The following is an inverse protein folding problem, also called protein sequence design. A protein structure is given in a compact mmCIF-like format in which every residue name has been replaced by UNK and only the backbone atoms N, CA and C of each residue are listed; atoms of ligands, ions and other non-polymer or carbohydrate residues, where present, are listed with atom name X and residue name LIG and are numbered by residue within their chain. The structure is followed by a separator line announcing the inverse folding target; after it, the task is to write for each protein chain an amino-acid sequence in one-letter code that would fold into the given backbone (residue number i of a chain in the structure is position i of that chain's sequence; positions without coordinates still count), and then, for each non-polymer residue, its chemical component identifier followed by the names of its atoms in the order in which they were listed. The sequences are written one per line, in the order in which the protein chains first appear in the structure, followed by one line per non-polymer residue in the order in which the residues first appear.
data_IF_417343511711
#
_entry.id   IF_417343511711
#
_cell.length_a   1.000
_cell.length_b   1.000
_cell.length_c   1.000
_cell.angle_alpha   90.00
_cell.angle_beta   90.00
_cell.angle_gamma   90.00
#
_symmetry.space_group_name_H-M   'P 1'
#
loop_
_entity.id
_entity.type
_entity.pdbx_description
1 polymer ?
#
# COMPACT_ATOMS: atom_id res chain seq x y z
N UNK A 1 -21.69 2.31 -20.28
CA UNK A 1 -21.18 1.39 -19.03
C UNK A 1 -20.64 2.18 -18.36
N UNK A 2 -19.69 2.28 -18.16
CA UNK A 2 -18.93 2.87 -17.03
C UNK A 2 -19.25 4.21 -16.51
N UNK A 3 -19.69 5.73 -17.52
CA UNK A 3 -20.68 6.58 -16.78
C UNK A 3 -21.66 6.17 -15.69
N UNK A 4 -22.67 5.29 -16.51
CA UNK A 4 -23.65 5.27 -15.60
C UNK A 4 -23.45 4.46 -14.16
N UNK A 5 -22.34 3.26 -13.94
CA UNK A 5 -21.89 2.89 -13.04
C UNK A 5 -21.10 3.94 -12.13
N UNK A 6 -20.54 4.81 -12.70
CA UNK A 6 -20.14 5.65 -11.89
C UNK A 6 -21.14 7.12 -10.94
N UNK A 7 -22.39 7.40 -12.13
CA UNK A 7 -23.13 8.00 -11.52
C UNK A 7 -24.02 7.65 -10.75
N UNK A 8 -24.76 6.29 -10.40
CA UNK A 8 -25.14 5.81 -9.34
C UNK A 8 -24.27 5.23 -7.93
N UNK A 9 -23.09 5.21 -8.29
CA UNK A 9 -22.20 4.89 -7.09
C UNK A 9 -21.69 6.13 -6.40
N UNK A 10 -21.54 7.62 -7.36
CA UNK A 10 -20.38 8.43 -6.80
C UNK A 10 -21.65 9.27 -5.57
N UNK A 11 -22.54 8.91 -5.69
CA UNK A 11 -23.93 9.35 -4.73
C UNK A 11 -23.36 8.97 -3.14
N UNK A 12 -23.69 7.82 -3.36
CA UNK A 12 -23.08 7.03 -2.34
C UNK A 12 -21.79 6.84 -1.50
N UNK A 13 -21.10 7.14 -2.40
CA UNK A 13 -19.78 6.98 -1.66
C UNK A 13 -19.50 8.50 -1.16
N UNK A 14 -20.22 9.86 -2.13
CA UNK A 14 -20.24 10.97 -1.15
C UNK A 14 -20.81 11.10 0.33
N UNK A 15 -21.75 10.29 0.57
CA UNK A 15 -22.70 10.24 1.34
C UNK A 15 -21.99 9.54 2.67
N UNK A 16 -21.28 8.28 2.29
CA UNK A 16 -20.35 7.21 3.24
C UNK A 16 -19.22 8.24 3.67
N UNK A 17 -18.72 9.03 2.72
CA UNK A 17 -17.57 9.85 3.11
C UNK A 17 -18.17 10.96 3.82
N UNK A 18 -19.31 11.31 4.37
CA UNK A 18 -19.56 12.27 4.94
C UNK A 18 -19.98 11.57 6.49
N UNK A 19 -20.43 10.63 6.95
CA UNK A 19 -20.63 9.64 7.75
C UNK A 19 -19.30 9.78 9.04
N UNK A 20 -19.68 9.94 10.35
CA UNK A 20 -18.98 9.80 11.43
C UNK A 20 -18.47 8.19 11.49
N UNK A 21 -17.34 7.93 11.97
CA UNK A 21 -16.24 6.70 11.50
C UNK A 21 -17.59 5.49 12.59
N UNK A 22 -18.35 6.18 13.49
CA UNK A 22 -18.85 4.81 14.52
C UNK A 22 -19.73 4.27 13.49
N UNK A 23 -20.14 4.99 12.49
CA UNK A 23 -21.32 4.64 11.45
C UNK A 23 -20.56 3.60 10.44
N UNK A 24 -19.47 4.52 9.83
CA UNK A 24 -18.36 3.73 8.64
C UNK A 24 -18.02 2.77 8.96
N UNK A 25 -17.74 2.23 10.81
CA UNK A 25 -17.34 0.50 10.93
C UNK A 25 -18.07 -0.43 10.99
N UNK A 26 -19.94 0.41 11.05
CA UNK A 26 -20.97 -0.64 11.27
C UNK A 26 -21.33 -1.14 9.81
N UNK A 27 -20.91 -0.23 8.87
CA UNK A 27 -21.05 0.06 7.18
C UNK A 27 -19.77 -1.55 7.00
N UNK A 28 -18.70 -0.92 7.35
CA UNK A 28 -17.36 -1.82 7.15
C UNK A 28 -17.84 -3.07 7.49
N UNK A 29 -18.54 -3.44 8.73
CA UNK A 29 -19.05 -4.63 9.24
C UNK A 29 -19.65 -5.24 8.59
N UNK A 30 -20.81 -4.57 8.03
CA UNK A 30 -21.85 -5.39 6.80
C UNK A 30 -21.27 -5.92 6.03
N UNK A 31 -20.01 -4.65 5.24
CA UNK A 31 -19.39 -5.77 3.94
C UNK A 31 -18.05 -6.44 3.94
N UNK A 32 -17.57 -6.29 5.47
CA UNK A 32 -17.13 -7.99 5.95
C UNK A 32 -17.83 -8.74 5.71
N UNK A 33 -19.25 -9.13 6.16
CA UNK A 33 -20.18 -10.28 5.92
C UNK A 33 -20.54 -10.22 4.86
N UNK A 34 -20.61 -9.34 4.06
CA UNK A 34 -21.22 -10.08 2.35
C UNK A 34 -19.89 -10.40 1.87
N UNK A 35 -18.39 -9.77 2.13
CA UNK A 35 -17.05 -10.17 1.15
C UNK A 35 -17.04 -11.92 1.62
N UNK A 36 -17.02 -11.95 3.33
CA UNK A 36 -15.92 -12.94 3.72
C UNK A 36 -17.69 -14.44 3.70
N UNK A 37 -18.71 -14.05 3.57
CA UNK A 37 -20.11 -14.78 4.20
C UNK A 37 -20.66 -15.30 3.20
N UNK A 38 -20.90 -14.36 2.39
CA UNK A 38 -22.16 -14.39 1.35
C UNK A 38 -21.44 -14.66 0.03
N UNK A 39 -20.44 -13.41 -0.58
CA UNK A 39 -19.62 -13.40 -1.97
C UNK A 39 -18.89 -14.47 -1.84
N UNK A 40 -18.14 -15.03 -0.83
CA UNK A 40 -17.06 -15.38 -0.58
C UNK A 40 -15.76 -14.73 -1.50
N UNK A 41 -15.31 -13.65 -1.54
CA UNK A 41 -14.55 -12.78 -2.13
C UNK A 41 -13.38 -13.44 -2.32
N UNK A 42 -12.60 -13.51 -3.46
CA UNK A 42 -11.53 -14.34 -3.77
C UNK A 42 -10.97 -15.82 -2.42
N UNK A 43 -12.11 -15.78 -1.80
CA UNK A 43 -11.70 -16.61 -0.47
C UNK A 43 -10.56 -18.28 -0.76
N UNK A 44 -11.06 -18.47 -1.97
CA UNK A 44 -10.28 -19.49 -2.13
C UNK A 44 -8.30 -19.13 -1.90
N UNK A 45 -7.77 -17.78 -2.70
CA UNK A 45 -6.86 -17.14 -3.05
C UNK A 45 -6.85 -17.13 -1.49
N UNK A 46 -7.28 -16.17 -0.70
CA UNK A 46 -6.72 -16.11 0.90
C UNK A 46 -6.54 -17.20 1.76
N UNK A 47 -7.11 -17.98 1.42
CA UNK A 47 -6.67 -19.32 1.92
C UNK A 47 -5.57 -20.05 1.36
N UNK A 48 -5.25 -20.19 0.37
CA UNK A 48 -4.04 -21.01 -0.22
C UNK A 48 -3.19 -20.25 -0.10
N UNK A 49 -3.10 -18.61 0.08
CA UNK A 49 -1.70 -17.48 0.41
C UNK A 49 -1.35 -17.74 1.63
N UNK A 50 -2.98 -18.02 2.75
CA UNK A 50 -2.38 -18.22 4.29
C UNK A 50 -1.68 -19.91 4.52
N UNK A 51 -2.03 -20.76 4.08
CA UNK A 51 -1.55 -22.17 3.53
C UNK A 51 -0.09 -22.32 4.06
N UNK A 52 -0.04 -21.39 2.51
CA UNK A 52 1.35 -21.55 1.99
C UNK A 52 2.79 -20.34 2.66
N UNK A 53 1.93 -19.55 3.70
CA UNK A 53 3.12 -18.65 4.29
C UNK A 53 3.00 -19.05 5.48
N UNK A 54 2.12 -19.53 6.33
CA UNK A 54 2.19 -20.00 7.62
C UNK A 54 1.69 -21.60 7.33
N UNK A 55 2.72 -22.45 6.94
CA UNK A 55 2.31 -24.15 6.78
C UNK A 55 2.39 -24.66 8.42
N UNK A 56 2.73 -23.97 9.59
CA UNK A 56 3.15 -24.21 10.80
C UNK A 56 1.76 -24.33 11.61
N UNK A 57 1.09 -23.32 11.26
CA UNK A 57 -0.32 -23.07 12.25
C UNK A 57 -1.02 -23.70 11.47
N UNK A 58 -2.32 -24.17 12.90
CA UNK A 58 -3.29 -25.04 12.71
C UNK A 58 -4.54 -24.50 11.91
N UNK A 59 -5.42 -25.04 11.63
CA UNK A 59 -6.61 -24.45 10.49
C UNK A 59 -7.46 -23.14 10.97
N UNK A 60 -7.53 -23.62 12.81
CA UNK A 60 -8.23 -22.27 13.36
C UNK A 60 -7.66 -21.28 13.52
N UNK A 61 -6.10 -20.97 13.59
CA UNK A 61 -5.30 -20.09 13.94
C UNK A 61 -5.58 -19.23 12.14
N UNK A 62 -5.48 -20.16 11.46
CA UNK A 62 -5.62 -19.93 9.70
C UNK A 62 -6.62 -19.09 9.16
N UNK A 63 -8.20 -19.76 10.28
CA UNK A 63 -9.36 -19.40 9.98
C UNK A 63 -9.86 -18.00 11.12
N UNK A 64 -9.16 -17.73 11.75
CA UNK A 64 -9.11 -16.41 13.16
C UNK A 64 -8.26 -15.52 11.69
N UNK A 65 -6.66 -15.96 11.37
CA UNK A 65 -6.38 -14.57 10.65
C UNK A 65 -7.34 -14.48 8.93
N UNK A 66 -7.63 -15.13 8.64
CA UNK A 66 -8.82 -15.06 7.28
C UNK A 66 -9.43 -14.39 7.86
N UNK A 67 -10.10 -14.47 9.05
CA UNK A 67 -11.49 -13.42 9.07
C UNK A 67 -11.26 -12.13 9.87
N UNK A 68 -10.03 -12.16 10.23
CA UNK A 68 -9.44 -10.63 10.39
C UNK A 68 -9.08 -9.89 9.42
N UNK A 69 -8.74 -10.48 8.81
CA UNK A 69 -7.94 -9.89 7.26
C UNK A 69 -9.47 -9.35 6.51
N UNK A 70 -10.42 -10.27 6.47
CA UNK A 70 -11.25 -9.79 5.98
C UNK A 70 -12.05 -8.30 6.78
N UNK A 71 -12.19 -8.57 8.06
CA UNK A 71 -12.39 -7.22 8.86
C UNK A 71 -11.56 -6.27 8.10
N UNK A 72 -10.02 -5.98 8.29
CA UNK A 72 -9.83 -5.12 8.02
C UNK A 72 -9.37 -4.65 6.33
N UNK A 73 -9.79 -5.38 5.62
CA UNK A 73 -9.71 -5.40 4.16
C UNK A 73 -10.72 -4.50 3.99
N UNK A 74 -12.43 -4.53 4.75
CA UNK A 74 -13.36 -3.86 4.46
C UNK A 74 -13.08 -2.65 5.17
N UNK A 75 -12.24 -2.47 6.24
CA UNK A 75 -11.96 -1.32 6.92
C UNK A 75 -11.60 -0.31 6.21
N UNK A 76 -9.98 -0.91 5.39
CA UNK A 76 -9.53 -0.14 4.57
C UNK A 76 -10.09 0.44 3.30
N UNK A 77 -10.67 -0.59 3.16
CA UNK A 77 -11.80 0.03 1.67
C UNK A 77 -12.64 1.25 2.37
N UNK A 78 -13.40 1.04 2.79
CA UNK A 78 -14.24 2.07 3.49
C UNK A 78 -13.49 3.49 3.91
N UNK A 79 -12.82 3.29 4.60
CA UNK A 79 -11.29 4.24 4.69
C UNK A 79 -11.10 5.36 3.51
N UNK A 80 -10.50 4.52 2.66
CA UNK A 80 -10.25 4.89 1.63
C UNK A 80 -11.70 5.50 0.53
N UNK A 81 -12.96 5.37 1.05
CA UNK A 81 -13.84 6.38 0.80
C UNK A 81 -14.14 7.35 1.66
N UNK A 82 -14.21 6.97 2.98
CA UNK A 82 -13.85 8.15 3.65
C UNK A 82 -13.05 9.12 3.35
N UNK A 83 -11.76 8.95 3.30
CA UNK A 83 -10.74 10.10 2.77
C UNK A 83 -11.22 11.22 2.00
N UNK A 84 -12.34 11.12 0.90
CA UNK A 84 -13.12 11.63 0.41
C UNK A 84 -13.62 13.31 1.31
N UNK A 85 -14.34 12.97 2.24
CA UNK A 85 -15.05 13.88 3.46
C UNK A 85 -13.89 13.80 4.61
N UNK A 86 -13.05 13.40 4.63
CA UNK A 86 -12.20 13.75 6.07
C UNK A 86 -11.58 15.23 5.50
N UNK A 87 -11.09 16.30 7.08
CA UNK A 87 -10.30 17.17 6.78
C UNK A 87 -8.87 16.82 7.31
N UNK A 88 -8.03 17.66 6.95
CA UNK A 88 -6.55 17.17 7.33
C UNK A 88 -6.18 17.33 8.40
N UNK A 89 -6.64 18.12 9.20
CA UNK A 89 -6.84 17.49 10.59
C UNK A 89 -6.80 16.25 11.42
N UNK A 90 -8.00 15.93 10.81
CA UNK A 90 -8.92 14.54 11.09
C UNK A 90 -7.69 13.50 10.48
N UNK A 91 -7.16 13.44 9.07
CA UNK A 91 -6.21 12.65 8.75
C UNK A 91 -4.65 12.75 9.29
N UNK A 92 -4.10 13.87 9.74
CA UNK A 92 -3.14 14.13 10.50
C UNK A 92 -3.00 13.07 12.51
N UNK A 93 -4.78 13.43 12.67
CA UNK A 93 -4.87 12.58 13.93
C UNK A 93 -5.18 11.07 13.50
N UNK A 94 -5.50 10.72 12.78
CA UNK A 94 -5.46 9.25 12.39
C UNK A 94 -3.91 8.55 11.65
N UNK A 95 -3.42 9.21 10.90
CA UNK A 95 -2.67 8.89 10.67
C UNK A 95 -1.15 9.33 10.79
N UNK A 96 -0.32 8.79 11.75
CA UNK A 96 0.39 9.60 12.68
C UNK A 96 2.26 8.72 12.33
N UNK A 97 3.35 9.63 12.14
CA UNK A 97 4.47 9.37 12.23
C UNK A 97 5.40 9.35 13.28
N UNK A 98 6.07 8.08 13.88
CA UNK A 98 6.94 7.82 14.94
C UNK A 98 8.25 8.66 15.11
N UNK A 99 8.48 8.96 13.51
CA UNK A 99 10.13 9.16 13.50
C UNK A 99 10.12 10.15 12.34
N UNK A 100 9.21 10.71 11.86
CA UNK A 100 9.38 12.02 10.52
C UNK A 100 10.83 12.44 10.28
N UNK A 101 11.33 12.83 11.62
CA UNK A 101 12.95 13.34 11.49
C UNK A 101 13.62 12.43 10.81
N UNK A 102 13.40 11.34 10.51
CA UNK A 102 14.69 10.46 9.61
C UNK A 102 14.56 11.19 7.97
N UNK A 103 13.18 11.35 7.76
CA UNK A 103 12.82 11.91 6.29
C UNK A 103 13.10 13.38 6.38
N UNK A 104 13.13 14.46 7.32
CA UNK A 104 13.44 15.59 7.69
C UNK A 104 14.95 15.81 7.15
N UNK A 105 15.72 14.60 7.81
CA UNK A 105 16.75 14.60 7.69
C UNK A 105 17.40 14.55 6.46
N UNK A 106 17.07 13.49 5.37
CA UNK A 106 17.41 12.94 4.55
C UNK A 106 17.09 14.23 3.47
N UNK A 107 15.97 14.86 4.04
CA UNK A 107 15.80 16.00 3.22
C UNK A 107 16.08 16.97 3.14
N UNK A 108 17.67 17.14 3.90
CA UNK A 108 18.59 18.44 4.07
C UNK A 108 19.67 18.16 2.61
N UNK A 109 19.76 17.17 2.02
CA UNK A 109 20.85 17.01 1.42
C UNK A 109 20.42 15.96 -0.23
N UNK A 110 18.60 15.58 0.32
CA UNK A 110 18.30 15.19 -1.14
C UNK A 110 16.68 15.55 -1.36
N UNK A 111 15.95 16.04 -2.54
CA UNK A 111 15.26 16.06 -2.57
C UNK A 111 13.89 15.42 -3.04
N UNK A 112 14.50 14.02 -3.02
CA UNK A 112 13.73 12.83 -4.11
C UNK A 112 13.93 11.71 -3.53
N UNK A 113 12.88 11.26 -2.46
CA UNK A 113 13.46 9.99 -1.67
C UNK A 113 12.11 9.09 -2.44
N UNK A 114 12.55 7.48 -2.00
CA UNK A 114 11.61 6.58 -2.37
C UNK A 114 10.89 5.98 -1.08
N UNK A 115 9.46 6.52 -0.83
CA UNK A 115 9.10 5.22 0.43
C UNK A 115 8.63 4.22 -0.46
N UNK A 116 9.67 3.11 0.29
CA UNK A 116 9.10 1.56 -0.21
C UNK A 116 7.81 0.92 0.63
N UNK A 117 7.01 0.62 0.67
CA UNK A 117 5.81 -0.48 1.62
C UNK A 117 5.45 -1.14 0.77
N UNK A 118 4.98 -2.37 1.39
CA UNK A 118 3.60 -3.41 1.31
C UNK A 118 2.43 -3.13 1.12
N UNK A 119 1.75 -3.59 0.51
CA UNK A 119 0.22 -4.05 0.31
C UNK A 119 -0.53 -3.98 1.96
N UNK A 120 0.05 -3.34 2.94
CA UNK A 120 -0.13 -3.58 4.46
C UNK A 120 -0.74 -2.73 5.23
N UNK A 121 -1.26 -2.92 6.04
CA UNK A 121 -1.88 -2.13 6.80
C UNK A 121 -2.65 -0.70 6.19
N UNK A 122 -3.03 0.70 6.50
CA UNK A 122 -3.44 1.38 5.63
C UNK A 122 -2.44 2.01 5.03
N UNK A 123 -1.63 1.54 3.67
CA UNK A 123 -1.13 1.91 2.88
C UNK A 123 -1.48 3.27 1.89
N UNK A 124 -2.65 2.65 1.92
CA UNK A 124 -3.58 4.09 1.23
C UNK A 124 -3.38 5.35 1.57
N UNK A 125 -3.17 5.46 3.31
CA UNK A 125 -2.84 6.90 3.65
C UNK A 125 -1.57 7.40 3.70
N UNK A 126 -0.77 6.76 3.72
CA UNK A 126 0.62 6.87 3.66
C UNK A 126 1.35 8.07 2.74
N UNK A 127 0.37 7.95 1.85
CA UNK A 127 0.88 9.24 0.49
C UNK A 127 0.58 10.68 1.66
N UNK A 128 -0.10 10.88 2.64
CA UNK A 128 -0.71 12.10 3.43
C UNK A 128 0.41 12.37 4.04
N UNK A 129 1.62 11.79 4.08
CA UNK A 129 2.94 12.52 4.05
C UNK A 129 3.71 13.85 4.04
N UNK A 130 2.84 14.36 2.65
CA UNK A 130 3.54 15.74 2.55
C UNK A 130 2.25 16.89 3.85
N UNK A 131 1.90 16.49 4.87
CA UNK A 131 1.53 17.33 5.41
C UNK A 131 2.66 17.61 6.21
N UNK A 132 3.42 16.47 7.05
CA UNK A 132 4.71 16.69 7.52
C UNK A 132 6.15 16.84 7.09
N UNK A 133 6.16 16.66 5.61
CA UNK A 133 7.61 16.75 5.70
C UNK A 133 7.19 17.86 4.29
N UNK A 134 8.29 18.27 4.05
CA UNK A 134 8.45 19.10 2.39
C UNK A 134 8.43 18.43 1.34
N UNK A 135 7.26 18.55 0.54
CA UNK A 135 7.32 18.09 -1.09
C UNK A 135 5.77 17.59 -0.47
N UNK A 136 5.26 16.61 -1.66
CA UNK A 136 4.10 16.21 -1.81
C UNK A 136 4.13 14.41 -2.02
N UNK A 137 3.32 13.14 -1.65
CA UNK A 137 3.75 11.79 -1.88
C UNK A 137 2.78 11.64 -3.40
N UNK A 138 4.14 10.75 -3.95
CA UNK A 138 3.37 10.51 -5.36
C UNK A 138 3.53 8.95 -5.72
N UNK A 139 2.15 8.57 -5.80
CA UNK A 139 2.26 6.86 -5.73
C UNK A 139 2.22 6.26 -6.83
N UNK A 140 3.44 5.42 -7.36
CA UNK A 140 3.42 4.65 -8.85
C UNK A 140 1.96 3.60 -8.46
N UNK A 141 1.28 4.21 -9.61
CA UNK A 141 0.16 3.11 -9.90
C UNK A 141 -0.24 2.84 -11.16
N UNK A 142 -0.64 1.15 -11.29
CA UNK A 142 -1.03 1.04 -12.63
C UNK A 142 -2.53 1.42 -12.80
N UNK A 143 -3.02 2.36 -13.72
CA UNK A 143 -4.06 3.14 -14.44
C UNK A 143 -5.47 2.26 -14.73
N UNK A 144 -6.82 2.41 -13.47
CA UNK A 144 -7.37 1.69 -13.52
C UNK A 144 -8.52 1.95 -15.07
N UNK A 145 -9.37 0.77 -15.29
CA UNK A 145 -10.02 0.48 -16.43
C UNK A 145 -11.07 1.54 -16.48
N UNK A 146 -11.82 1.87 -15.30
CA UNK A 146 -12.75 2.38 -14.97
C UNK A 146 -12.27 4.01 -14.98
N UNK A 147 -12.20 5.47 -15.78
CA UNK A 147 -11.60 6.71 -16.04
C UNK A 147 -12.51 7.49 -14.89
N UNK A 148 -13.34 6.96 -14.61
CA UNK A 148 -14.33 8.27 -13.88
C UNK A 148 -13.75 7.86 -12.26
N UNK A 149 -13.81 6.19 -12.02
CA UNK A 149 -13.52 6.03 -10.47
C UNK A 149 -11.84 6.54 -10.38
N UNK A 150 -11.11 6.31 -11.38
CA UNK A 150 -9.72 6.95 -11.74
C UNK A 150 -9.41 8.71 -11.32
N UNK A 151 -10.43 9.39 -11.88
CA UNK A 151 -10.55 10.74 -11.72
C UNK A 151 -10.80 11.11 -10.19
N UNK A 152 -12.13 10.11 -9.45
CA UNK A 152 -12.01 10.43 -8.26
C UNK A 152 -11.38 10.20 -7.24
N UNK A 153 -10.21 8.65 -7.67
CA UNK A 153 -9.13 8.47 -6.76
C UNK A 153 -8.13 9.51 -6.51
N UNK A 154 -8.50 10.10 -7.92
CA UNK A 154 -6.74 11.13 -8.00
C UNK A 154 -7.16 12.19 -7.30
N UNK A 155 -8.59 13.01 -7.21
CA UNK A 155 -8.79 13.83 -6.52
C UNK A 155 -8.94 13.49 -5.18
N UNK A 156 -9.41 12.27 -4.61
CA UNK A 156 -9.36 12.35 -3.04
C UNK A 156 -7.44 11.99 -2.75
N UNK A 157 -6.90 11.47 -3.40
CA UNK A 157 -5.45 11.79 -3.03
C UNK A 157 -5.05 13.15 -3.11
N UNK A 158 -5.01 13.86 -4.30
CA UNK A 158 -4.58 15.15 -4.40
C UNK A 158 -5.35 15.90 -3.18
N UNK A 159 -6.41 16.02 -2.41
CA UNK A 159 -6.81 16.48 -1.61
C UNK A 159 -5.71 16.68 -0.31
N UNK A 160 -5.50 15.37 0.06
CA UNK A 160 -4.54 14.90 1.02
C UNK A 160 -3.18 15.29 0.69
N UNK A 161 -2.50 15.69 -0.24
CA UNK A 161 -1.54 16.11 -0.67
C UNK A 161 -0.58 15.00 -1.58
N UNK A 162 -1.23 13.92 -2.23
CA UNK A 162 -0.79 12.60 -2.52
C UNK A 162 -1.14 12.97 -4.18
N UNK A 163 -0.48 12.11 -4.59
CA UNK A 163 -0.74 12.21 -6.29
C UNK A 163 -0.21 11.05 -6.73
N UNK A 164 -1.01 10.77 -7.92
CA UNK A 164 -0.88 9.31 -8.20
C UNK A 164 -0.19 9.87 -10.16
N UNK A 165 1.01 8.82 -10.15
CA UNK A 165 2.05 8.65 -11.15
C UNK A 165 1.64 7.40 -12.24
N UNK A 166 1.31 7.12 -12.89
CA UNK A 166 1.25 6.00 -13.98
C UNK A 166 2.44 5.35 -14.18
N UNK A 167 2.39 4.41 -13.67
CA UNK A 167 4.23 3.53 -14.03
C UNK A 167 4.42 3.65 -15.32
N UNK A 168 3.62 3.56 -16.11
CA UNK A 168 4.12 4.04 -17.93
C UNK A 168 4.67 4.92 -18.13
N UNK A 169 4.12 6.24 -17.09
CA UNK A 169 4.52 7.64 -17.35
C UNK A 169 5.66 8.15 -16.32
N UNK A 170 6.36 7.01 -15.85
CA UNK A 170 7.30 7.37 -14.40
C UNK A 170 8.68 8.60 -15.08
N UNK A 171 8.98 7.87 -16.41
CA UNK A 171 10.11 8.35 -16.55
C UNK A 171 10.04 9.60 -17.36
N UNK A 172 8.92 10.02 -18.21
CA UNK A 172 8.43 11.18 -18.46
C UNK A 172 8.07 12.46 -17.63
N UNK A 173 7.60 11.49 -16.28
CA UNK A 173 7.28 12.47 -14.91
C UNK A 173 9.11 12.47 -14.78
N UNK A 174 9.64 12.07 -14.18
CA UNK A 174 11.12 12.29 -13.61
C UNK A 174 12.07 13.05 -14.40
N UNK A 175 11.41 13.36 -16.05
CA UNK A 175 12.90 14.05 -16.77
C UNK A 175 11.84 15.78 -16.37
N UNK A 176 10.34 15.73 -16.32
CA UNK A 176 9.80 16.87 -16.00
C UNK A 176 9.61 17.88 -14.49
N UNK A 177 10.80 16.96 -13.55
CA UNK A 177 10.83 17.25 -12.47
C UNK A 177 10.94 18.74 -11.95
N UNK A 178 10.59 19.63 -11.53
CA UNK A 178 10.96 20.61 -11.05
C UNK A 178 12.01 20.32 -9.60
N UNK A 179 13.32 21.03 -10.39
CA UNK A 179 14.43 20.95 -9.34
C UNK A 179 14.22 21.26 -7.90
N UNK A 180 13.43 22.70 -7.94
CA UNK A 180 13.14 23.46 -6.43
C UNK A 180 12.13 22.72 -5.68
N UNK A 181 11.39 21.52 -6.01
CA UNK A 181 11.02 21.26 -5.08
C UNK A 181 11.37 19.64 -4.71
N UNK A 182 10.28 19.17 -3.45
CA UNK A 182 10.51 17.82 -3.15
C UNK A 182 8.91 16.80 -3.46
N UNK A 183 9.69 15.61 -3.81
CA UNK A 183 9.14 14.34 -4.59
C UNK A 183 9.40 13.23 -3.36
N UNK A 184 8.49 12.81 -3.04
CA UNK A 184 8.02 11.76 -1.85
C UNK A 184 7.19 10.04 -3.14
N UNK A 185 8.44 9.85 -3.38
CA UNK A 185 7.75 8.49 -4.02
C UNK A 185 7.63 7.42 -3.24
N UNK A 186 6.48 7.01 -3.60
CA UNK A 186 5.42 5.63 -2.78
C UNK A 186 5.63 4.57 -3.68
N UNK A 187 6.18 3.09 -3.29
CA UNK A 187 6.30 1.66 -3.96
C UNK A 187 5.66 0.86 -3.21
N UNK A 188 4.86 0.65 -3.48
CA UNK A 188 4.43 -1.05 -3.17
C UNK A 188 4.64 -1.98 -4.01
N UNK A 189 6.04 -2.75 -3.23
CA UNK A 189 6.55 -3.31 -4.35
C UNK A 189 6.49 -5.15 -3.99
N UNK A 190 5.44 -5.64 -3.43
CA UNK A 190 5.03 -6.98 -2.51
C UNK A 190 4.34 -7.90 -3.75
N UNK A 191 3.32 -7.11 -4.84
CA UNK A 191 2.87 -8.11 -5.71
C UNK A 191 3.62 -8.87 -6.80
N UNK A 192 2.95 -9.90 -7.10
CA UNK A 192 3.53 -10.82 -8.45
C UNK A 192 3.85 -10.19 -9.61
N UNK A 193 4.62 -10.20 -10.29
CA UNK A 193 4.99 -9.28 -11.62
C UNK A 193 3.98 -10.73 -12.55
N UNK A 194 3.54 -9.57 -13.44
CA UNK A 194 2.25 -10.82 -14.52
C UNK A 194 3.11 -11.54 -15.09
N UNK A 195 4.20 -12.11 -15.46
CA UNK A 195 5.12 -12.61 -16.44
C UNK A 195 6.25 -12.98 -15.45
N UNK A 196 6.80 -14.22 -15.71
CA UNK A 196 8.05 -14.64 -14.78
C UNK A 196 9.17 -14.14 -15.70
N UNK A 197 9.37 -14.18 -16.55
CA UNK A 197 10.37 -13.66 -17.75
C UNK A 197 11.55 -13.36 -17.03
N UNK A 198 12.44 -12.41 -17.27
CA UNK A 198 13.42 -12.05 -16.64
C UNK A 198 13.63 -11.46 -14.70
N UNK A 199 12.47 -12.11 -14.52
CA UNK A 199 11.94 -11.64 -12.76
C UNK A 199 13.15 -12.14 -12.26
N UNK A 200 14.13 -11.40 -11.44
CA UNK A 200 14.21 -11.49 -10.20
C UNK A 200 13.71 -12.51 -8.82
N UNK A 201 14.51 -13.93 -8.94
CA UNK A 201 13.47 -14.81 -8.42
C UNK A 201 14.32 -15.17 -6.83
N UNK A 202 13.30 -14.64 -6.03
CA UNK A 202 14.00 -14.95 -4.22
C UNK A 202 12.81 -15.59 -3.11
N UNK A 203 13.07 -15.61 -1.92
CA UNK A 203 12.43 -15.94 -1.01
C UNK A 203 11.64 -15.06 -0.57
N UNK A 204 10.23 -15.35 -0.44
CA UNK A 204 9.20 -14.69 0.16
C UNK A 204 8.02 -15.73 0.69
N UNK A 205 8.52 -15.33 2.28
CA UNK A 205 7.27 -16.16 3.56
C UNK A 205 7.65 -17.66 3.07
N UNK A 206 9.19 -17.95 2.96
CA UNK A 206 9.39 -19.24 2.75
C UNK A 206 8.90 -19.90 1.60
N UNK A 207 8.66 -19.31 0.00
CA UNK A 207 8.81 -19.89 -1.31
C UNK A 207 9.92 -19.00 -1.81
N UNK A 208 10.54 -19.71 -2.96
CA UNK A 208 10.81 -19.17 -3.91
C UNK A 208 9.82 -18.22 -4.78
N UNK A 209 10.13 -16.99 -5.29
CA UNK A 209 8.87 -16.57 -5.91
C UNK A 209 9.61 -15.51 -6.81
N UNK A 210 8.86 -15.06 -7.91
CA UNK A 210 9.34 -14.16 -8.65
C UNK A 210 9.00 -12.55 -8.00
N UNK A 211 10.05 -11.79 -7.66
CA UNK A 211 9.76 -10.27 -7.10
C UNK A 211 10.02 -8.99 -8.04
N UNK A 212 8.93 -8.09 -7.65
CA UNK A 212 9.33 -6.81 -8.43
C UNK A 212 10.56 -6.05 -7.96
N UNK A 213 11.64 -6.17 -8.87
CA UNK A 213 12.41 -4.81 -8.48
C UNK A 213 12.65 -3.57 -9.54
N UNK A 214 11.50 -3.03 -9.31
CA UNK A 214 11.42 -1.88 -10.16
C UNK A 214 11.31 -0.45 -9.05
N UNK A 215 11.47 -0.33 -8.20
CA UNK A 215 11.79 0.73 -6.90
C UNK A 215 13.56 0.87 -6.72
N UNK A 216 14.16 -0.48 -6.56
CA UNK A 216 15.40 -0.81 -6.56
C UNK A 216 15.95 -0.08 -7.85
N UNK A 217 15.42 -0.47 -9.15
CA UNK A 217 15.98 0.00 -10.30
C UNK A 217 15.71 1.21 -10.19
N UNK A 218 14.46 2.30 -9.99
CA UNK A 218 14.27 3.51 -10.32
C UNK A 218 15.20 3.76 -8.95
N UNK A 219 15.56 3.79 -7.60
CA UNK A 219 16.63 4.18 -6.98
C UNK A 219 18.03 4.30 -7.61
N UNK A 220 18.27 3.13 -8.24
CA UNK A 220 19.77 3.31 -8.90
C UNK A 220 20.26 4.14 -10.20
N UNK A 221 18.74 4.31 -10.98
CA UNK A 221 18.90 5.17 -11.87
C UNK A 221 18.72 6.66 -11.62
N UNK A 222 18.18 6.85 -10.42
CA UNK A 222 18.06 8.08 -10.36
C UNK A 222 19.18 8.73 -9.50
N UNK A 223 19.43 7.81 -8.52
CA UNK A 223 20.49 8.21 -7.18
C UNK A 223 19.42 8.61 -6.36
N UNK A 224 18.62 8.03 -5.72
CA UNK A 224 17.74 8.16 -4.74
C UNK A 224 17.63 7.19 -3.22
N UNK A 225 17.42 7.80 -2.49
CA UNK A 225 17.48 7.68 -1.13
C UNK A 225 15.96 6.68 -1.06
N UNK A 226 16.44 5.54 -0.36
CA UNK A 226 14.95 4.81 -0.06
C UNK A 226 14.74 4.43 1.41
N UNK A 227 13.40 4.81 1.16
CA UNK A 227 13.00 4.50 2.85
C UNK A 227 12.11 3.52 3.06
N UNK A 228 11.88 2.41 3.93
CA UNK A 228 10.64 1.50 4.25
C UNK A 228 9.95 2.24 5.33
N UNK A 229 8.75 2.30 4.90
CA UNK A 229 7.42 2.32 5.51
C UNK A 229 6.65 1.12 6.33
N UNK A 230 7.26 1.45 7.97
CA UNK A 230 6.61 0.13 8.55
C UNK A 230 5.63 0.66 9.06
N UNK A 231 4.31 0.48 8.80
CA UNK A 231 3.29 1.30 9.21
C UNK A 231 2.61 0.05 10.19
N UNK A 232 1.53 0.60 10.95
CA UNK A 232 1.21 -0.44 12.11
C UNK A 232 -0.20 0.64 12.52
N UNK A 233 -1.02 -0.83 12.59
CA UNK A 233 -2.46 -0.13 12.99
C UNK A 233 -2.42 -0.36 14.72
N UNK A 234 -2.53 1.37 15.18
CA UNK A 234 -3.06 1.22 16.44
C UNK A 234 -4.19 0.88 17.20
N UNK A 235 -4.98 0.97 16.39
CA UNK A 235 -6.30 1.16 16.95
C UNK A 235 -7.23 1.05 15.85
N UNK A 236 -9.14 0.55 16.00
CA UNK A 236 -9.40 0.35 14.17
C UNK A 236 -9.57 1.80 13.58
N UNK A 237 -9.15 2.29 12.67
CA UNK A 237 -8.97 4.06 12.13
C UNK A 237 -8.35 4.51 12.73
N UNK A 238 -7.10 3.92 12.91
CA UNK A 238 -5.66 4.51 13.58
C UNK A 238 -4.58 4.61 13.17
N UNK A 239 -3.89 4.67 12.06
CA UNK A 239 -2.00 4.43 11.55
C UNK A 239 -1.26 5.08 12.41
N UNK A 240 0.17 4.20 12.51
CA UNK A 240 1.55 4.73 12.70
C UNK A 240 2.22 4.31 11.83
N UNK A 241 3.44 5.18 11.23
CA UNK A 241 4.99 4.45 10.38
C UNK A 241 5.56 5.01 11.16
N UNK A 242 6.50 3.70 11.42
CA UNK A 242 8.25 3.92 11.65
C UNK A 242 8.83 4.29 10.39
N UNK A 243 9.69 4.52 10.26
CA UNK A 243 10.77 4.92 8.97
C UNK A 243 12.44 4.25 9.06
N UNK A 244 12.23 2.91 8.41
CA UNK A 244 14.09 2.51 7.90
C UNK A 244 14.66 2.87 6.83
N UNK A 245 15.61 3.16 6.97
CA UNK A 245 16.43 3.77 5.79
C UNK A 245 17.43 2.10 5.42
N UNK A 246 17.13 2.22 4.15
CA UNK A 246 17.47 1.20 3.37
C UNK A 246 18.76 1.69 2.38
N UNK A 247 19.79 1.33 2.62
CA UNK A 247 21.00 1.48 2.49
C UNK A 247 21.22 0.17 0.84
N UNK A 248 21.88 0.62 -0.53
CA UNK A 248 22.26 0.01 -1.58
C UNK A 248 23.49 -0.27 -0.60
N UNK A 249 23.58 -2.02 -0.64
CA UNK A 249 24.93 -2.62 0.23
C UNK A 249 26.05 -2.86 -0.71
N UNK A 250 25.78 -2.77 -2.48
CA UNK A 250 26.69 -3.12 -3.35
C UNK A 250 27.35 -4.55 -3.05
N UNK A 251 26.83 -5.34 -2.08
CA UNK A 251 27.20 -6.51 -2.31
C UNK A 251 25.91 -7.43 -3.27
N UNK A 252 24.93 -6.99 -3.32
CA UNK A 252 24.08 -7.77 -4.18
C UNK A 252 23.60 -6.78 -5.08
N UNK A 253 23.06 -7.58 -6.42
CA UNK A 253 22.04 -6.43 -7.40
C UNK A 253 21.22 -5.84 -7.22
N UNK A 254 20.32 -6.15 -6.07
CA UNK A 254 19.02 -6.21 -5.79
C UNK A 254 19.11 -6.17 -4.07
N UNK A 255 20.14 -5.64 -3.34
CA UNK A 255 20.37 -5.57 -1.95
C UNK A 255 18.84 -5.02 -1.36
N UNK A 256 18.78 -3.71 -1.89
CA UNK A 256 17.76 -2.83 -1.66
C UNK A 256 16.57 -3.68 -1.77
N UNK A 257 15.95 -4.53 -2.48
CA UNK A 257 14.83 -5.18 -2.87
C UNK A 257 14.70 -6.47 -1.82
N UNK A 258 15.95 -6.79 -1.37
CA UNK A 258 16.33 -8.19 -0.23
C UNK A 258 16.27 -7.18 1.02
N UNK A 259 16.39 -6.01 1.34
CA UNK A 259 16.20 -5.74 2.59
C UNK A 259 14.76 -5.45 2.49
N UNK A 260 14.09 -4.88 1.43
CA UNK A 260 12.58 -4.48 1.43
C UNK A 260 11.76 -5.87 1.71
N UNK A 261 11.85 -7.18 1.17
CA UNK A 261 10.99 -8.42 1.43
C UNK A 261 11.46 -8.65 3.36
N UNK A 262 12.57 -8.89 3.76
CA UNK A 262 12.56 -8.97 4.69
C UNK A 262 12.25 -8.66 5.89
N UNK A 263 12.00 -6.73 5.74
CA UNK A 263 11.48 -6.15 6.62
C UNK A 263 9.98 -6.01 6.42
N UNK A 264 9.39 -6.25 5.24
CA UNK A 264 8.07 -6.43 5.35
C UNK A 264 7.58 -7.96 5.15
N UNK A 265 8.45 -9.03 5.92
CA UNK A 265 8.15 -10.44 6.05
C UNK A 265 8.21 -10.20 7.55
N UNK A 266 8.84 -9.45 8.43
CA UNK A 266 8.94 -9.10 9.74
C UNK A 266 7.38 -8.27 10.46
N UNK A 267 7.13 -7.38 9.39
CA UNK A 267 5.65 -6.83 9.42
C UNK A 267 4.59 -7.77 9.05
N UNK A 268 4.49 -8.52 8.37
CA UNK A 268 3.78 -9.47 7.85
C UNK A 268 3.25 -10.74 9.00
N UNK A 269 4.41 -11.23 9.87
CA UNK A 269 4.52 -12.51 11.18
C UNK A 269 4.25 -11.65 12.00
N UNK A 270 4.99 -10.07 12.44
CA UNK A 270 3.50 -9.29 13.85
C UNK A 270 2.11 -9.41 13.48
N UNK A 271 1.60 -8.99 12.67
CA UNK A 271 0.07 -9.09 12.60
C UNK A 271 -0.32 -9.71 10.98
N UNK A 272 -0.30 -11.10 10.45
CA UNK A 272 -0.53 -11.83 9.30
C UNK A 272 -1.76 -10.77 8.91
N UNK A 273 -3.12 -10.71 9.96
CA UNK A 273 -4.28 -10.03 9.30
C UNK A 273 -3.98 -8.37 8.40
N UNK A 274 -3.17 -8.22 8.95
CA UNK A 274 -3.15 -6.46 7.82
C UNK A 274 -2.47 -6.35 6.65
N UNK A 275 -2.03 -8.06 5.56
CA UNK A 275 -1.39 -8.39 4.81
C UNK A 275 -2.76 -8.37 3.80
N UNK A 276 -2.13 -7.89 2.39
CA UNK A 276 -3.65 -7.77 1.45
C UNK A 276 -3.35 -9.27 0.71
N UNK A 277 -3.73 -10.47 1.77
CA UNK A 277 -3.99 -11.79 0.60
C UNK A 277 -5.00 -12.04 -0.08
N UNK A 278 -5.64 -11.27 -0.13
CA UNK A 278 -6.64 -11.22 -1.38
C UNK A 278 -5.92 -10.96 -2.92
N UNK A 279 -4.45 -10.59 -3.27
CA UNK A 279 -3.72 -10.58 -3.95
C UNK A 279 -3.10 -12.09 -4.20
N UNK A 280 -3.24 -12.53 -5.53
CA UNK A 280 -2.70 -14.39 -5.73
C UNK A 280 -1.10 -14.25 -5.87
N UNK A 281 -0.02 -13.98 -4.32
CA UNK A 281 1.31 -13.73 -4.44
C UNK A 281 1.77 -14.93 -4.85
N UNK A 282 1.25 -15.95 -4.66
CA UNK A 282 1.84 -17.37 -4.88
C UNK A 282 1.67 -18.00 -6.47
N UNK A 283 1.39 -17.05 -7.13
CA UNK A 283 0.93 -17.37 -8.55
C UNK A 283 2.06 -18.51 -8.82
N UNK A 284 3.42 -17.73 -9.05
CA UNK A 284 4.28 -18.92 -9.48
C UNK A 284 5.19 -18.85 -7.90
N UNK A 285 5.23 -20.26 -7.96
CA UNK A 285 6.12 -20.79 -7.14
C UNK A 285 6.99 -21.06 -7.72
N UNK A 286 8.11 -21.89 -7.60
CA UNK A 286 9.69 -21.67 -8.36
C UNK A 286 10.70 -22.80 -7.31
N UNK A 287 10.49 -24.09 -7.90
CA UNK A 287 10.62 -25.65 -6.93
C UNK A 287 12.27 -25.27 -7.05
#
# INVERSE_FOLDING_TARGET
MQLIIYLFSFPIIKLISLLPFSIIYKVSDLIKFLLHRVFKYRLKVVRKNLNIAFPERSQEELSDIESKFYKHFSDITIESIKAYGMSESEMKRRYTYENIDVLREIQKNTKNIILLCGHYSNFEWLLSIGYNTKGNGYGIYTPMTNKYFERLFKKIRKKHKAYLVSRYKIKDFMSSLDTNKYYLFGFASDQSPRKIGKSYINYFLGKKVPIFTGAERFAKDYNLKVVFADINRVKRGHYQTKFKVINDKKDSDYSITDQFIKLLEKQIYRDPSQYFWSHNRFKYIID
#
